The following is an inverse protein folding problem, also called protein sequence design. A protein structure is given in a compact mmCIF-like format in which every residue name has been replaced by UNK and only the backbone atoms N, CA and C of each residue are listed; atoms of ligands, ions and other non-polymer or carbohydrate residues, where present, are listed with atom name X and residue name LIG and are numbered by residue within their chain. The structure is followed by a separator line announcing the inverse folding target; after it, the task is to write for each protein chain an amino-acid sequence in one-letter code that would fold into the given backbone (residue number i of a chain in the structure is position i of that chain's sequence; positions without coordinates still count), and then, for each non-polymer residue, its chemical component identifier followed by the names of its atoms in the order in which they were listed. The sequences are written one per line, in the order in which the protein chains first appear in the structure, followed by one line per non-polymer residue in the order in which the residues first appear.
data_IF_122372401284
#
_entry.id   IF_122372401284
#
_cell.length_a   1.000
_cell.length_b   1.000
_cell.length_c   1.000
_cell.angle_alpha   90.00
_cell.angle_beta   90.00
_cell.angle_gamma   90.00
#
_symmetry.space_group_name_H-M   'P 1'
#
loop_
_entity.id
_entity.type
_entity.pdbx_description
1 polymer ?
#
# COMPACT_ATOMS: atom_id res chain seq x y z
N UNK A 1 -4.03 10.25 -7.73
CA UNK A 1 -3.29 10.62 -6.42
C UNK A 1 -2.13 8.92 -6.36
N UNK A 2 -1.30 8.79 -6.69
CA UNK A 2 -0.71 7.97 -6.76
C UNK A 2 0.56 7.39 -5.22
N UNK A 3 0.72 5.93 -5.13
CA UNK A 3 1.78 5.89 -3.95
C UNK A 3 2.80 6.35 -4.63
N UNK A 4 4.42 7.03 -4.19
CA UNK A 4 5.28 7.14 -4.49
C UNK A 4 6.01 6.11 -4.65
N UNK A 5 6.82 5.27 -5.93
CA UNK A 5 7.35 3.96 -5.62
C UNK A 5 8.58 3.51 -4.93
N UNK A 6 9.47 4.62 -4.08
CA UNK A 6 10.24 4.79 -2.88
C UNK A 6 9.05 3.70 -1.05
N UNK A 7 8.17 4.20 -1.70
CA UNK A 7 7.03 3.82 -0.18
C UNK A 7 6.72 1.94 -1.08
N UNK A 8 6.36 2.08 -2.32
CA UNK A 8 6.22 0.43 -2.96
C UNK A 8 7.42 -0.40 -2.96
N UNK A 9 8.37 0.09 -2.74
CA UNK A 9 10.11 -0.31 -2.81
C UNK A 9 9.89 -0.92 -1.30
N UNK A 10 9.45 -0.03 -0.43
CA UNK A 10 9.47 -0.31 1.41
C UNK A 10 8.65 -1.73 1.15
N UNK A 11 7.23 -1.22 1.12
CA UNK A 11 6.28 -2.85 0.99
C UNK A 11 6.82 -3.98 0.45
N UNK A 12 7.81 -3.96 -0.60
CA UNK A 12 7.85 -5.22 -1.20
C UNK A 12 9.13 -5.49 -0.53
N UNK A 13 9.97 -4.82 0.27
CA UNK A 13 11.40 -5.28 1.57
C UNK A 13 10.74 -5.68 2.62
N UNK A 14 9.34 -5.42 2.93
CA UNK A 14 8.37 -5.75 4.18
C UNK A 14 7.92 -6.63 4.62
N UNK A 15 8.49 -7.96 4.56
CA UNK A 15 7.26 -8.85 4.92
C UNK A 15 6.16 -8.80 5.73
N UNK A 16 6.11 -8.38 6.96
CA UNK A 16 5.00 -7.60 8.05
C UNK A 16 3.96 -6.63 7.31
N UNK A 17 4.86 -5.93 6.65
CA UNK A 17 3.61 -5.28 5.77
C UNK A 17 3.05 -5.59 4.74
N UNK A 18 3.56 -6.93 3.92
CA UNK A 18 2.66 -7.70 3.15
C UNK A 18 1.54 -8.22 3.63
N UNK A 19 2.03 -8.65 4.52
CA UNK A 19 1.42 -9.58 5.08
C UNK A 19 -0.26 -9.02 5.71
N UNK A 20 0.00 -7.97 6.30
CA UNK A 20 -1.21 -6.52 6.74
C UNK A 20 -1.99 -6.15 5.60
N UNK A 21 -0.95 -5.95 4.58
CA UNK A 21 -2.10 -5.45 3.73
C UNK A 21 -2.57 -6.56 2.78
N UNK A 22 -2.02 -8.22 2.64
CA UNK A 22 -2.77 -9.10 2.18
C UNK A 22 -4.20 -9.36 2.58
N UNK A 23 -3.98 -9.36 4.16
CA UNK A 23 -4.79 -9.90 4.37
C UNK A 23 -6.41 -8.38 4.83
N UNK A 24 -5.83 -7.20 4.85
CA UNK A 24 -6.97 -6.65 4.60
C UNK A 24 -7.33 -5.87 3.63
N UNK A 25 -6.92 -6.06 1.93
CA UNK A 25 -7.23 -6.26 1.12
C UNK A 25 -7.99 -7.29 0.26
N UNK A 26 -7.80 -8.62 0.63
CA UNK A 26 -8.08 -9.70 0.62
C UNK A 26 -7.51 -10.29 -0.62
N UNK A 27 -6.02 -10.05 -0.60
CA UNK A 27 -5.66 -10.64 -1.80
C UNK A 27 -4.09 -10.81 -1.59
N UNK A 28 -4.01 -12.30 -2.73
CA UNK A 28 -2.58 -12.57 -2.57
C UNK A 28 -0.95 -11.99 -1.89
N UNK A 29 -0.47 -11.76 -1.52
CA UNK A 29 0.78 -11.66 -1.34
C UNK A 29 1.81 -11.00 -2.52
N UNK A 30 2.03 -11.86 -3.18
CA UNK A 30 2.70 -11.47 -4.45
C UNK A 30 1.93 -11.30 -5.31
N UNK A 31 0.50 -10.35 -5.15
CA UNK A 31 0.27 -9.39 -5.90
C UNK A 31 -0.48 -8.18 -4.96
N UNK A 32 0.61 -7.81 -3.81
CA UNK A 32 0.26 -6.30 -3.05
C UNK A 32 0.69 -5.41 -4.33
N UNK A 33 1.67 -5.19 -4.52
CA UNK A 33 2.11 -4.65 -4.57
C UNK A 33 1.94 -4.09 -6.71
N UNK A 34 1.12 -4.90 -7.06
CA UNK A 34 0.97 -4.66 -8.47
C UNK A 34 -0.40 -4.17 -8.75
N UNK A 35 -1.40 -4.98 -7.66
CA UNK A 35 -2.65 -4.54 -6.99
C UNK A 35 -3.07 -3.24 -6.29
N UNK A 36 -2.14 -2.36 -5.27
CA UNK A 36 -1.84 -1.19 -4.83
C UNK A 36 -1.72 -0.17 -6.47
N UNK A 37 -1.26 -0.66 -6.82
CA UNK A 37 -0.20 0.53 -8.30
C UNK A 37 -1.41 0.17 -9.54
N UNK A 38 -2.34 -0.93 -9.66
CA UNK A 38 -2.66 -0.50 -10.82
C UNK A 38 -4.56 -1.21 -10.69
N UNK A 39 -4.90 -0.95 -9.49
CA UNK A 39 -6.43 -1.19 -8.97
C UNK A 39 -6.97 0.43 -9.13
N UNK A 40 -7.48 0.67 -10.44
CA UNK A 40 -8.30 2.23 -10.72
C UNK A 40 -9.87 1.74 -10.40
N UNK A 41 -10.20 0.50 -10.13
CA UNK A 41 -12.07 0.78 -10.18
C UNK A 41 -12.04 0.40 -8.97
N UNK A 42 -11.15 0.27 -7.84
CA UNK A 42 -11.88 0.31 -6.09
C UNK A 42 -10.73 1.39 -6.02
N UNK A 43 -10.66 2.11 -6.70
CA UNK A 43 -9.31 3.14 -6.52
C UNK A 43 -8.99 4.06 -5.10
N UNK A 44 -10.24 4.61 -4.67
CA UNK A 44 -10.21 5.00 -3.51
C UNK A 44 -10.23 4.51 -1.72
N UNK A 45 -10.99 3.33 -2.15
CA UNK A 45 -11.32 2.63 -0.82
C UNK A 45 -9.88 1.52 -0.58
N UNK A 46 -9.36 1.12 -1.20
CA UNK A 46 -8.05 0.12 -1.45
C UNK A 46 -6.70 1.02 -1.30
N UNK A 47 -7.04 2.39 -1.71
CA UNK A 47 -5.88 3.20 -1.30
C UNK A 47 -5.91 3.71 -0.38
N UNK A 48 -7.22 3.88 1.03
CA UNK A 48 -7.18 4.37 1.88
C UNK A 48 -6.86 3.12 2.75
N UNK A 49 -7.17 2.49 2.53
CA UNK A 49 -6.65 1.40 3.79
C UNK A 49 -5.57 0.73 3.45
N UNK A 50 -4.68 1.15 1.96
CA UNK A 50 -3.70 0.65 2.08
C UNK A 50 -2.47 1.91 2.99
N UNK A 51 -3.05 3.04 2.37
CA UNK A 51 -2.33 4.27 2.97
C UNK A 51 -2.13 4.16 4.34
N UNK A 52 -3.43 4.02 5.02
CA UNK A 52 -3.23 3.51 6.76
C UNK A 52 -2.77 2.52 7.28
N UNK A 53 -2.37 1.63 6.83
CA UNK A 53 -1.82 0.25 7.14
C UNK A 53 -0.19 0.63 7.03
N UNK A 54 0.08 0.86 5.63
CA UNK A 54 0.91 1.67 5.28
C UNK A 54 2.00 2.93 6.32
N UNK A 55 0.86 3.87 6.41
CA UNK A 55 1.54 4.98 7.70
C UNK A 55 1.78 4.39 9.11
N UNK A 56 0.74 3.29 9.87
CA UNK A 56 1.07 2.70 10.39
C UNK A 56 2.12 1.47 10.85
N UNK A 57 2.30 0.91 9.72
CA UNK A 57 3.17 -0.07 10.00
C UNK A 57 5.33 0.66 9.34
N UNK A 58 4.69 1.79 8.58
CA UNK A 58 5.87 2.28 8.54
C UNK A 58 6.20 3.57 9.56
N UNK A 59 5.49 3.95 10.11
CA UNK A 59 5.51 4.83 10.73
C UNK A 59 5.71 6.40 10.06
N UNK A 60 4.95 6.68 9.16
CA UNK A 60 5.19 7.43 8.65
C UNK A 60 3.67 8.57 7.80
N UNK A 61 3.84 9.81 7.80
CA UNK A 61 2.51 10.68 7.65
C UNK A 61 2.14 10.59 6.14
N UNK A 62 0.52 10.47 6.14
CA UNK A 62 0.11 10.02 5.02
C UNK A 62 0.43 11.01 4.12
N UNK A 63 0.56 12.04 4.02
CA UNK A 63 1.49 13.38 2.86
C UNK A 63 2.87 12.77 2.26
N UNK A 64 3.29 11.74 2.97
CA UNK A 64 4.95 11.33 2.35
C UNK A 64 4.66 10.27 1.69
N UNK A 65 3.30 9.43 1.81
CA UNK A 65 2.90 8.23 1.02
C UNK A 65 2.61 8.76 -0.13
N UNK A 66 1.76 9.50 -0.74
CA UNK A 66 1.20 10.14 -1.95
C UNK A 66 2.16 10.68 -2.43
N UNK A 67 2.15 10.67 -3.94
CA UNK A 67 2.65 11.78 -4.90
C UNK A 67 2.08 12.82 -4.70
N UNK A 68 2.74 14.10 -4.76
CA UNK A 68 1.71 15.46 -4.86
C UNK A 68 1.41 15.48 -6.33
#
# INVERSE_FOLDING_TARGET
MKIREEILEMIRESTEVRRELARQLDVSDSSISRYIKENEENGEFTKAIAIKVISLKLNLPESLILES
#
